data_IF_075869256312
#
_entry.id   IF_075869256312
#
_cell.length_a   1.000
_cell.length_b   1.000
_cell.length_c   1.000
_cell.angle_alpha   90.00
_cell.angle_beta   90.00
_cell.angle_gamma   90.00
#
_symmetry.space_group_name_H-M   'P 1'
#
loop_
_entity.id
_entity.type
_entity.pdbx_description
1 polymer ?
#
# COMPACT_ATOMS: atom_id res chain seq x y z
N UNK A 1 5.99 5.70 20.95
CA UNK A 1 5.71 4.01 20.46
C UNK A 1 4.88 4.02 19.76
N UNK A 2 3.86 4.57 19.18
CA UNK A 2 2.71 4.35 18.16
C UNK A 2 3.36 5.06 17.13
N UNK A 3 3.96 6.04 16.88
CA UNK A 3 4.15 6.35 15.71
C UNK A 3 5.02 5.78 15.39
N UNK A 4 6.03 4.67 15.83
CA UNK A 4 6.84 3.51 15.18
C UNK A 4 6.66 2.78 14.47
N UNK A 5 4.80 2.45 15.41
CA UNK A 5 4.43 1.34 14.50
C UNK A 5 3.89 1.50 13.75
N UNK A 6 2.81 3.08 13.35
CA UNK A 6 2.39 3.62 12.36
C UNK A 6 3.89 3.85 11.22
N UNK A 7 4.44 3.83 11.28
CA UNK A 7 5.56 4.47 10.31
C UNK A 7 6.11 2.71 9.66
N UNK A 8 5.95 1.57 10.43
CA UNK A 8 6.32 0.52 10.16
C UNK A 8 4.84 -0.37 9.50
N UNK A 9 3.81 0.03 9.99
CA UNK A 9 2.24 -0.71 9.03
C UNK A 9 2.04 0.03 7.78
N UNK A 10 3.09 1.52 7.89
CA UNK A 10 3.29 2.16 6.64
C UNK A 10 3.68 1.77 5.47
N UNK A 11 5.09 1.18 6.16
CA UNK A 11 6.11 0.66 5.34
C UNK A 11 6.06 -0.99 4.45
N UNK A 12 5.34 -1.34 5.59
CA UNK A 12 4.84 -2.67 5.47
C UNK A 12 3.78 -3.05 4.30
N UNK A 13 2.93 -2.01 4.65
CA UNK A 13 1.13 -1.68 3.77
C UNK A 13 1.98 -1.25 2.40
N UNK A 14 3.06 -0.10 2.26
CA UNK A 14 3.75 -0.10 0.81
C UNK A 14 3.89 -0.91 -0.01
N UNK A 15 4.87 -2.01 0.81
CA UNK A 15 5.53 -3.20 0.02
C UNK A 15 4.41 -3.95 -0.40
N UNK A 16 3.46 -4.42 0.69
CA UNK A 16 1.95 -5.20 0.22
C UNK A 16 1.37 -4.79 -0.60
N UNK A 17 0.75 -3.33 -0.32
CA UNK A 17 0.15 -2.62 -1.49
C UNK A 17 1.00 -2.69 -3.30
N UNK A 18 2.56 -2.68 -2.73
CA UNK A 18 3.17 -3.16 -4.57
C UNK A 18 2.92 -4.69 -5.31
N UNK A 19 3.45 -5.21 -4.16
CA UNK A 19 2.99 -6.82 -4.13
C UNK A 19 1.48 -7.18 -4.94
N UNK A 20 0.12 -6.97 -4.16
CA UNK A 20 -0.86 -6.55 -4.82
C UNK A 20 -0.78 -6.29 -6.21
N UNK A 21 -0.62 -4.63 -6.55
CA UNK A 21 -0.17 -4.51 -7.75
C UNK A 21 0.47 -5.43 -8.88
N UNK A 22 1.60 -5.80 -8.55
CA UNK A 22 2.25 -6.73 -9.39
C UNK A 22 1.11 -8.09 -9.95
N UNK A 23 0.71 -8.46 -8.45
CA UNK A 23 -0.35 -9.25 -9.37
C UNK A 23 -1.56 -8.89 -9.90
N UNK A 24 -2.26 -8.17 -9.53
CA UNK A 24 -3.06 -7.35 -10.96
C UNK A 24 -2.34 -6.90 -12.07
N UNK A 25 -1.24 -6.62 -12.37
CA UNK A 25 -0.31 -5.91 -13.22
C UNK A 25 0.14 -6.55 -14.10
N UNK A 26 0.30 -8.05 -13.78
CA UNK A 26 0.78 -9.33 -14.07
C UNK A 26 0.13 -9.72 -15.78
N UNK A 27 -0.81 -9.72 -15.55
CA UNK A 27 -1.67 -9.64 -17.15
C UNK A 27 -2.07 -8.09 -17.92
N UNK A 28 -0.81 -7.56 -17.67
CA UNK A 28 -1.09 -6.32 -18.59
C UNK A 28 0.40 -6.36 -19.49
N UNK A 29 0.34 -6.21 -20.58
CA UNK A 29 1.14 -5.82 -21.41
C UNK A 29 2.17 -4.39 -21.05
N UNK A 30 3.52 -4.90 -21.41
CA UNK A 30 4.64 -3.27 -20.86
C UNK A 30 4.19 -2.43 -21.59
N UNK A 31 3.48 -2.24 -22.92
CA UNK A 31 3.04 -1.11 -24.26
C UNK A 31 1.45 -0.39 -22.85
N UNK A 32 0.80 -1.17 -22.56
CA UNK A 32 0.06 -0.87 -22.11
C UNK A 32 0.35 0.28 -20.39
N UNK A 33 1.46 -0.62 -19.56
CA UNK A 33 1.80 -0.12 -18.63
C UNK A 33 2.60 1.27 -18.74
N UNK A 34 2.90 1.35 -19.91
CA UNK A 34 3.26 2.82 -20.14
C UNK A 34 2.80 4.13 -20.71
N UNK A 35 1.90 3.19 -21.70
CA UNK A 35 1.04 5.09 -22.40
C UNK A 35 -0.04 4.66 -21.32
N UNK A 36 -0.88 3.91 -20.94
CA UNK A 36 -1.59 4.28 -19.77
C UNK A 36 -0.95 4.98 -18.91
N UNK A 37 -1.78 6.39 -18.83
CA UNK A 37 -1.20 7.54 -17.82
C UNK A 37 -2.17 7.49 -16.54
N UNK A 38 -3.79 6.41 -16.83
CA UNK A 38 -4.72 6.25 -16.14
C UNK A 38 -4.22 5.70 -15.25
N UNK A 39 -3.63 4.04 -15.25
CA UNK A 39 -3.71 2.76 -15.08
C UNK A 39 -2.14 3.70 -13.77
N UNK A 40 -1.11 4.31 -14.34
CA UNK A 40 -0.26 5.12 -13.15
C UNK A 40 -1.05 5.40 -12.02
N UNK A 41 -1.88 6.16 -12.01
CA UNK A 41 -2.42 6.95 -10.90
C UNK A 41 -3.24 6.13 -10.17
N UNK A 42 -4.18 5.40 -10.91
CA UNK A 42 -5.19 5.13 -10.21
C UNK A 42 -4.39 3.33 -9.70
N UNK A 43 -3.39 2.88 -9.95
CA UNK A 43 -2.79 2.05 -9.18
C UNK A 43 -1.79 2.77 -8.39
N UNK A 44 -1.09 3.82 -8.44
CA UNK A 44 -0.58 4.57 -7.28
C UNK A 44 -0.97 4.80 -6.45
N UNK A 45 -2.50 5.68 -6.68
CA UNK A 45 -3.63 6.07 -5.45
C UNK A 45 -4.05 4.31 -4.82
N UNK A 46 -4.21 3.82 -5.64
CA UNK A 46 -4.87 2.02 -4.72
C UNK A 46 -3.06 1.35 -3.95
N UNK A 47 -2.29 1.69 -3.96
CA UNK A 47 -1.16 1.37 -2.92
C UNK A 47 -1.08 2.16 -2.00
N UNK A 48 -1.21 3.55 -2.01
CA UNK A 48 -1.17 4.85 -0.90
C UNK A 48 -2.12 4.81 0.04
N UNK A 49 -3.66 4.33 -0.56
CA UNK A 49 -4.49 3.48 0.31
C UNK A 49 -4.28 2.64 1.31
N UNK A 50 -3.87 1.64 0.43
CA UNK A 50 -3.30 0.80 1.09
C UNK A 50 -2.19 0.61 2.41
N UNK A 51 -1.33 1.31 1.89
CA UNK A 51 -0.61 2.14 3.08
C UNK A 51 -1.01 2.74 4.07
N UNK A 52 -1.75 3.67 3.49
CA UNK A 52 -2.47 4.15 4.60
C UNK A 52 -3.41 3.23 5.57
N UNK A 53 -4.23 2.62 5.36
CA UNK A 53 -5.16 1.88 6.19
C UNK A 53 -3.67 1.10 6.84
N UNK A 54 -3.14 0.37 6.39
CA UNK A 54 -2.32 -0.79 6.90
C UNK A 54 -1.84 -0.08 8.15
N UNK A 55 -0.95 1.37 7.94
CA UNK A 55 -0.24 1.98 8.68
C UNK A 55 -1.43 2.27 10.13
N UNK A 56 -2.46 2.70 9.58
CA UNK A 56 -3.93 3.27 10.65
C UNK A 56 -4.05 1.68 11.34
N UNK A 57 -4.18 0.03 10.71
CA UNK A 57 -4.59 -1.01 11.56
C UNK A 57 -3.15 -1.34 12.19
N UNK A 58 -1.75 -1.21 12.41
CA UNK A 58 -0.98 -1.13 13.01
C UNK A 58 -1.15 -0.59 13.90
N UNK A 59 -1.32 0.71 13.86
CA UNK A 59 -1.19 1.82 14.92
C UNK A 59 -2.53 1.55 16.08
N UNK A 60 -3.85 1.03 15.40
CA UNK A 60 -4.74 0.67 16.35
C UNK A 60 -4.89 -0.64 16.99
N UNK A 61 -3.99 -1.66 16.26
CA UNK A 61 -3.82 -3.13 16.94
C UNK A 61 -3.09 -2.68 18.38
N UNK A 62 -1.84 -1.80 17.76
CA UNK A 62 -0.29 -1.29 19.05
C UNK A 62 -1.42 -0.54 20.33
N UNK A 63 -2.49 0.26 20.15
CA UNK A 63 -3.28 1.05 21.13
C UNK A 63 -4.12 -0.02 21.90
N UNK A 64 -4.80 -1.25 21.17
CA UNK A 64 -5.40 -1.87 21.93
C UNK A 64 -4.46 -2.93 22.64
N UNK A 65 -3.47 -3.10 22.25
CA UNK A 65 -2.87 -4.14 23.01
C UNK A 65 -1.93 -3.47 24.36
N UNK A 66 -1.39 -2.35 23.87
CA UNK A 66 -0.30 -1.70 24.91
C UNK A 66 -0.51 -0.33 25.23
N UNK A 67 -1.87 0.31 25.13
CA UNK A 67 -2.56 1.44 25.66
C UNK A 67 -3.44 1.21 26.93
#
# INVERSE_FOLDING_TARGET
MMYVMGILGFIFGFIFGQLVLIFFLREKTKDELLNDRSLKYTYGLANWIIAGLMSYAFASIYNLYFS
#
